data_IF_787371398585
#
_entry.id   IF_787371398585
#
_cell.length_a   1.000
_cell.length_b   1.000
_cell.length_c   1.000
_cell.angle_alpha   90.00
_cell.angle_beta   90.00
_cell.angle_gamma   90.00
#
_symmetry.space_group_name_H-M   'P 1'
#
loop_
_entity.id
_entity.type
_entity.pdbx_description
1 polymer ?
#
# COMPACT_ATOMS: atom_id res chain seq x y z
N UNK A 1 -18.40 8.98 22.86
CA UNK A 1 -17.15 8.49 22.37
C UNK A 1 -16.06 9.14 21.12
N UNK A 2 -14.58 8.85 21.52
CA UNK A 2 -13.56 9.59 20.78
C UNK A 2 -13.14 8.13 20.46
N UNK A 3 -13.42 7.87 19.10
CA UNK A 3 -13.35 6.47 18.02
C UNK A 3 -11.98 7.03 17.37
N UNK A 4 -10.63 7.57 18.37
CA UNK A 4 -9.36 7.65 17.42
C UNK A 4 -9.06 5.95 17.46
N UNK A 5 -9.15 5.34 16.31
CA UNK A 5 -8.88 4.62 15.82
C UNK A 5 -7.54 4.74 14.67
N UNK A 6 -6.18 5.14 15.64
CA UNK A 6 -4.74 4.76 15.37
C UNK A 6 -5.10 2.95 14.83
N UNK A 7 -5.39 3.63 13.65
CA UNK A 7 -4.94 1.55 13.04
C UNK A 7 -3.53 2.18 12.30
N UNK A 8 -2.74 1.84 13.36
CA UNK A 8 -0.82 1.89 12.72
C UNK A 8 -0.90 1.13 11.10
N UNK A 9 -0.73 1.90 10.38
CA UNK A 9 -0.50 1.35 9.03
C UNK A 9 0.36 0.32 8.95
N UNK A 10 -0.33 -1.12 8.50
CA UNK A 10 0.96 -2.41 7.87
C UNK A 10 1.76 -2.02 7.03
N UNK A 11 2.90 -1.99 7.46
CA UNK A 11 4.01 -1.59 6.07
C UNK A 11 4.39 -2.84 5.66
N UNK A 12 4.30 -3.32 4.53
CA UNK A 12 4.38 -4.59 3.36
C UNK A 12 5.78 -4.91 3.32
N UNK A 13 6.31 -3.86 2.50
CA UNK A 13 8.01 -3.50 1.87
C UNK A 13 8.49 -2.39 1.93
N UNK A 14 10.12 -2.12 2.07
CA UNK A 14 10.55 -0.70 1.69
C UNK A 14 12.13 -0.86 1.60
N UNK A 15 12.28 -0.21 0.74
CA UNK A 15 13.79 -0.42 0.86
C UNK A 15 14.47 0.93 0.88
N UNK A 16 15.75 0.99 1.77
CA UNK A 16 16.28 2.21 2.44
C UNK A 16 17.42 2.73 1.31
N UNK A 17 17.52 2.69 0.26
CA UNK A 17 18.50 3.58 -0.30
C UNK A 17 17.40 4.34 -1.38
N UNK A 18 16.48 4.06 -2.11
CA UNK A 18 15.72 4.72 -3.07
C UNK A 18 13.53 5.50 -2.34
N UNK A 19 13.94 5.00 -1.05
CA UNK A 19 12.50 5.79 -0.22
C UNK A 19 11.56 5.16 -0.93
N UNK A 20 11.52 4.16 -1.70
CA UNK A 20 10.27 2.70 -1.92
C UNK A 20 9.65 2.36 -0.80
N UNK A 21 8.43 2.33 -0.62
CA UNK A 21 8.06 1.61 0.34
C UNK A 21 6.72 1.22 -0.23
N UNK A 22 5.89 0.03 0.43
CA UNK A 22 4.58 -0.37 0.16
C UNK A 22 4.12 -0.66 1.75
N UNK A 23 3.00 -0.04 1.92
CA UNK A 23 1.73 0.09 3.09
C UNK A 23 0.75 0.22 2.64
N UNK A 24 0.07 -0.44 3.78
CA UNK A 24 -1.33 -0.13 3.87
C UNK A 24 -2.25 -0.30 5.14
N UNK A 25 -2.97 0.58 5.21
CA UNK A 25 -4.42 0.70 6.31
C UNK A 25 -5.22 0.38 5.61
N UNK A 26 -6.44 0.07 7.03
CA UNK A 26 -7.37 -0.69 6.91
C UNK A 26 -8.59 0.55 6.82
N UNK A 27 -9.29 0.74 5.93
CA UNK A 27 -10.83 1.33 5.56
C UNK A 27 -11.64 1.48 5.89
N UNK A 28 -12.16 0.15 6.33
CA UNK A 28 -13.48 -0.34 7.31
C UNK A 28 -13.03 -2.18 7.50
N UNK A 29 -14.16 -2.03 8.25
CA UNK A 29 -13.84 -3.35 8.65
C UNK A 29 -13.26 -4.85 7.68
N UNK A 30 -14.24 -4.69 6.31
CA UNK A 30 -13.34 -5.59 5.67
C UNK A 30 -12.51 -5.41 4.20
N UNK A 31 -12.32 -3.77 4.44
CA UNK A 31 -11.46 -3.26 3.59
C UNK A 31 -10.15 -2.64 3.81
N UNK A 32 -9.17 -2.49 2.88
CA UNK A 32 -7.60 -1.90 2.71
C UNK A 32 -7.81 -1.22 1.79
N UNK A 33 -6.66 0.13 2.03
CA UNK A 33 -6.23 0.93 1.17
C UNK A 33 -4.97 0.59 1.31
N UNK A 34 -3.72 0.48 -0.34
CA UNK A 34 -2.98 0.31 -0.56
C UNK A 34 -2.16 1.61 -0.89
N UNK A 35 -0.69 1.65 -0.37
CA UNK A 35 0.22 3.28 -0.43
C UNK A 35 1.46 2.01 -1.12
N UNK A 36 2.00 2.61 -2.20
CA UNK A 36 3.42 2.92 -2.76
C UNK A 36 3.51 4.31 -2.97
N UNK A 37 4.80 4.16 -2.09
CA UNK A 37 5.96 5.40 -2.19
C UNK A 37 7.23 5.04 -3.07
N UNK A 38 7.20 5.99 -4.04
CA UNK A 38 8.08 5.77 -5.03
C UNK A 38 9.10 7.35 -4.99
N UNK A 39 9.34 7.68 -3.80
CA UNK A 39 10.18 8.84 -3.57
C UNK A 39 9.99 10.07 -3.54
N UNK A 40 9.10 10.63 -4.46
CA UNK A 40 8.53 11.95 -5.35
C UNK A 40 6.90 11.85 -4.76
N UNK A 41 6.35 10.46 -5.63
CA UNK A 41 5.43 10.08 -5.92
C UNK A 41 4.86 9.42 -4.93
N UNK A 42 3.24 9.29 -4.38
CA UNK A 42 2.55 8.52 -3.75
C UNK A 42 1.50 7.62 -4.55
N UNK A 43 1.19 6.74 -4.42
CA UNK A 43 -0.04 6.21 -5.86
C UNK A 43 -0.77 4.68 -4.38
N UNK A 44 -1.75 5.34 -4.51
CA UNK A 44 -3.08 4.53 -3.58
C UNK A 44 -4.25 3.79 -4.67
N UNK A 45 -4.48 2.99 -3.92
CA UNK A 45 -5.01 2.08 -4.98
C UNK A 45 -6.23 0.88 -3.80
N UNK A 46 -7.40 0.57 -4.63
CA UNK A 46 -8.17 -0.55 -3.51
C UNK A 46 -7.44 -1.45 -3.78
N UNK A 47 -8.29 -2.49 -3.37
CA UNK A 47 -7.79 -3.77 -3.23
C UNK A 47 -7.94 -4.76 -4.70
N UNK A 48 -8.91 -4.39 -5.20
CA UNK A 48 -8.72 -4.63 -6.66
C UNK A 48 -7.78 -4.63 -7.74
N UNK A 49 -7.66 -3.12 -7.53
CA UNK A 49 -6.61 -2.21 -8.47
C UNK A 49 -5.05 -2.96 -7.57
N UNK A 50 -4.77 -2.81 -6.24
CA UNK A 50 -3.60 -3.75 -5.97
C UNK A 50 -3.42 -4.73 -6.64
N UNK A 51 -4.15 -5.86 -6.70
CA UNK A 51 -4.01 -7.39 -6.72
C UNK A 51 -3.94 -7.11 -8.67
N UNK A 52 -4.01 -6.24 -9.34
CA UNK A 52 -3.92 -5.95 -10.81
C UNK A 52 -2.60 -5.86 -10.85
N UNK A 53 -2.43 -4.88 -10.60
CA UNK A 53 -1.02 -3.85 -10.19
C UNK A 53 0.04 -4.96 -10.14
N UNK A 54 0.08 -5.76 -8.79
CA UNK A 54 1.12 -7.12 -8.41
C UNK A 54 0.83 -7.66 -9.71
N UNK A 55 0.10 -8.15 -10.05
CA UNK A 55 0.16 -8.94 -11.38
C UNK A 55 0.77 -8.98 -12.54
N UNK A 56 0.53 -7.36 -12.78
CA UNK A 56 1.33 -6.43 -13.51
C UNK A 56 2.87 -6.26 -13.64
N UNK A 57 3.12 -6.28 -12.26
CA UNK A 57 4.80 -5.98 -12.04
C UNK A 57 5.23 -7.50 -11.72
N UNK A 58 5.13 -8.31 -11.36
CA UNK A 58 5.41 -10.10 -11.43
C UNK A 58 5.26 -10.08 -13.21
N UNK A 59 4.54 -9.67 -14.08
CA UNK A 59 4.69 -10.26 -15.41
C UNK A 59 5.65 -9.57 -15.87
N UNK A 60 5.78 -8.35 -15.55
CA UNK A 60 7.04 -7.47 -15.99
C UNK A 60 8.47 -7.71 -15.50
N UNK A 61 8.70 -8.53 -14.19
CA UNK A 61 9.46 -8.49 -13.81
C UNK A 61 10.59 -10.03 -14.69
N UNK A 62 9.82 -11.04 -15.15
CA UNK A 62 10.44 -11.83 -16.06
C UNK A 62 11.53 -11.70 -16.77
#
# INVERSE_FOLDING_TARGET
MNHNHDMEPDVLAETEQFGFAVWRNREDEDSYVYHVELGGVSLHFSPEEWEDLVELIRAASS
#
